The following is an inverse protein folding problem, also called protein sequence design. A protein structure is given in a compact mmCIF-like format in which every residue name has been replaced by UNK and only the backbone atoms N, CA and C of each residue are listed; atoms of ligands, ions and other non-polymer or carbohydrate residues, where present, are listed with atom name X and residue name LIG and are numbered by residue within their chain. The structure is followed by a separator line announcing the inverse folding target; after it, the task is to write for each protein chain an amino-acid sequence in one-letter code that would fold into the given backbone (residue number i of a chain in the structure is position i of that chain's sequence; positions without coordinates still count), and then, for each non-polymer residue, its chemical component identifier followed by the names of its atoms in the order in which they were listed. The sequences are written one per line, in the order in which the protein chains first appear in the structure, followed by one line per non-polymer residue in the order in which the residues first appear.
data_IF_093433610919
#
_entry.id   IF_093433610919
#
_cell.length_a   1.000
_cell.length_b   1.000
_cell.length_c   1.000
_cell.angle_alpha   90.00
_cell.angle_beta   90.00
_cell.angle_gamma   90.00
#
_symmetry.space_group_name_H-M   'P 1'
#
loop_
_entity.id
_entity.type
_entity.pdbx_description
1 polymer ?
#
# COMPACT_ATOMS: atom_id res chain seq x y z
N UNK A 1 1.48 -9.85 11.96
CA UNK A 1 2.30 -9.44 11.31
C UNK A 1 1.17 -8.70 10.91
N UNK A 2 2.06 -7.11 10.40
CA UNK A 2 1.10 -5.79 10.22
C UNK A 2 0.90 -6.37 8.54
N UNK A 3 -0.50 -5.91 8.16
CA UNK A 3 -1.07 -6.23 6.77
C UNK A 3 0.04 -5.61 5.18
N UNK A 4 0.82 -4.64 5.34
CA UNK A 4 1.51 -4.24 5.04
C UNK A 4 2.48 -4.51 4.33
N UNK A 5 3.45 -5.27 5.85
CA UNK A 5 4.14 -6.31 5.81
C UNK A 5 4.23 -7.60 4.66
N UNK A 6 3.09 -8.18 4.64
CA UNK A 6 2.34 -8.88 3.58
C UNK A 6 3.08 -8.47 2.59
N UNK A 7 2.54 -7.53 1.91
CA UNK A 7 2.37 -7.17 0.38
C UNK A 7 3.56 -6.79 -0.12
N UNK A 8 5.03 -6.37 0.71
CA UNK A 8 5.77 -6.18 0.63
C UNK A 8 7.16 -7.24 0.40
N UNK A 9 6.68 -8.48 1.13
CA UNK A 9 7.47 -9.55 0.79
C UNK A 9 6.89 -10.33 -0.27
N UNK A 10 8.17 -11.12 -1.01
CA UNK A 10 7.48 -11.80 -1.87
C UNK A 10 7.23 -13.40 -2.00
N UNK A 11 7.79 -13.62 -0.27
CA UNK A 11 7.69 -14.95 0.25
C UNK A 11 6.14 -15.05 0.69
N UNK A 12 5.42 -13.86 1.36
CA UNK A 12 4.23 -13.93 1.21
C UNK A 12 3.55 -13.50 0.48
N UNK A 13 3.43 -12.13 -0.59
CA UNK A 13 2.52 -12.11 -1.63
C UNK A 13 3.26 -12.72 -3.04
N UNK A 14 2.61 -13.74 -2.97
CA UNK A 14 2.15 -13.84 -4.79
C UNK A 14 1.21 -13.90 -5.77
N UNK A 15 0.76 -12.48 -5.40
CA UNK A 15 0.06 -12.10 -6.41
C UNK A 15 0.41 -11.60 -7.52
N UNK A 16 -0.38 -12.22 -8.81
CA UNK A 16 -0.30 -11.85 -10.29
C UNK A 16 -0.70 -10.71 -10.84
N UNK A 17 -1.21 -9.60 -10.16
CA UNK A 17 -1.71 -8.95 -9.88
C UNK A 17 -0.94 -7.41 -10.19
N UNK A 18 -1.23 -5.89 -10.50
CA UNK A 18 -0.85 -4.56 -10.26
C UNK A 18 -0.21 -4.64 -8.41
N UNK A 19 -0.78 -5.49 -7.47
CA UNK A 19 -0.22 -5.13 -6.24
C UNK A 19 0.44 -6.65 -5.94
N UNK A 20 0.62 -7.65 -6.78
CA UNK A 20 1.99 -8.82 -6.23
C UNK A 20 3.25 -8.53 -7.61
N UNK A 21 2.88 -8.23 -8.77
CA UNK A 21 4.35 -7.98 -9.51
C UNK A 21 5.56 -6.79 -9.64
N UNK A 22 6.42 -7.57 -9.77
CA UNK A 22 7.90 -6.68 -9.40
C UNK A 22 7.29 -5.96 -8.07
N UNK A 23 8.66 -4.69 -7.94
CA UNK A 23 8.94 -4.38 -6.24
C UNK A 23 7.62 -2.85 -6.28
N UNK A 24 7.41 -2.26 -7.81
CA UNK A 24 6.14 -1.53 -7.65
C UNK A 24 4.81 -1.49 -7.43
N UNK A 25 4.64 -3.15 -7.53
CA UNK A 25 2.90 -3.68 -7.49
C UNK A 25 2.89 -3.68 -5.94
N UNK A 26 4.19 -4.19 -5.54
CA UNK A 26 4.38 -4.92 -3.92
C UNK A 26 4.39 -3.72 -3.03
N UNK A 27 4.57 -2.28 -3.55
CA UNK A 27 4.63 -1.15 -2.57
C UNK A 27 3.17 -0.02 -3.04
N UNK A 28 2.74 -0.98 -4.40
CA UNK A 28 1.45 -0.17 -4.53
C UNK A 28 0.64 0.46 -3.88
N UNK A 29 0.07 -0.59 -2.72
CA UNK A 29 -1.01 -0.70 -1.54
C UNK A 29 -0.55 0.47 -0.14
N UNK A 30 0.74 0.16 0.07
CA UNK A 30 1.56 1.10 0.81
C UNK A 30 1.73 2.71 0.62
N UNK A 31 1.48 3.06 -0.69
CA UNK A 31 1.35 4.18 -1.23
C UNK A 31 0.02 4.84 -1.55
N UNK A 32 -1.00 3.97 -1.69
CA UNK A 32 -2.38 4.62 -1.55
C UNK A 32 -2.59 5.05 -0.36
N UNK A 33 -2.01 4.01 0.25
CA UNK A 33 -2.82 4.67 1.90
C UNK A 33 -1.63 5.87 2.44
N UNK A 34 -0.58 6.34 1.37
CA UNK A 34 -0.02 7.40 1.98
C UNK A 34 -0.68 8.70 1.21
N UNK A 35 -0.94 8.45 0.11
CA UNK A 35 -1.67 9.89 -0.50
C UNK A 35 -3.59 9.57 -0.46
N UNK A 36 -4.02 8.52 -0.08
CA UNK A 36 -5.37 8.70 0.38
C UNK A 36 -5.92 9.30 1.60
N UNK A 37 -5.02 9.82 2.96
CA UNK A 37 -5.24 9.95 3.74
C UNK A 37 -5.55 11.48 3.57
N UNK A 38 -4.61 12.31 2.87
CA UNK A 38 -3.88 13.57 2.20
C UNK A 38 -5.09 14.46 2.10
N UNK A 39 -6.10 14.05 1.68
CA UNK A 39 -7.06 15.00 1.49
C UNK A 39 -8.78 14.86 2.09
N UNK A 40 -8.36 13.88 2.81
CA UNK A 40 -9.39 14.01 4.36
C UNK A 40 -8.86 14.38 5.50
N UNK A 41 -7.91 13.96 6.14
CA UNK A 41 -7.13 15.16 6.78
C UNK A 41 -6.90 16.36 6.74
N UNK A 42 -6.90 16.96 6.10
CA UNK A 42 -6.86 18.45 5.42
C UNK A 42 -8.36 19.49 6.15
N UNK A 43 -9.51 18.51 6.64
CA UNK A 43 -10.77 18.99 6.95
C UNK A 43 -10.69 19.00 8.27
N UNK A 44 -10.11 18.65 9.12
CA UNK A 44 -10.06 19.20 10.95
C UNK A 44 -9.27 19.19 11.40
N UNK A 45 -8.87 20.09 10.33
CA UNK A 45 -7.71 21.98 11.85
C UNK A 45 -8.76 23.20 10.85
N UNK A 46 -9.87 23.23 11.75
CA UNK A 46 -10.33 24.53 12.06
C UNK A 46 -11.17 24.67 13.20
#
# INVERSE_FOLDING_TARGET
MLLINEFFSPRTNRRDDEYGRGENGRARFALEIVDGPGKHWAVTIQ
#
